data_IF_092536153097
#
_entry.id   IF_092536153097
#
_cell.length_a   1.000
_cell.length_b   1.000
_cell.length_c   1.000
_cell.angle_alpha   90.00
_cell.angle_beta   90.00
_cell.angle_gamma   90.00
#
_symmetry.space_group_name_H-M   'P 1'
#
loop_
_entity.id
_entity.type
_entity.pdbx_description
1 polymer ?
#
# COMPACT_ATOMS: atom_id res chain seq x y z
N UNK A 1 -2.29 6.15 17.76
CA UNK A 1 -2.85 5.80 17.02
C UNK A 1 -3.72 4.56 17.50
N UNK A 2 -5.21 4.27 17.19
CA UNK A 2 -6.16 3.25 17.69
C UNK A 2 -6.25 2.48 17.01
N UNK A 3 -5.94 1.40 17.10
CA UNK A 3 -5.83 -0.08 16.15
C UNK A 3 -7.16 -0.22 15.45
N UNK A 4 -7.40 0.28 14.60
CA UNK A 4 -9.35 -0.16 13.91
C UNK A 4 -9.43 -1.43 14.01
N UNK A 5 -8.47 -2.63 13.74
CA UNK A 5 -8.85 -3.78 13.90
C UNK A 5 -9.72 -4.37 15.47
N UNK A 6 -9.14 -3.71 16.60
CA UNK A 6 -9.39 -3.84 17.30
C UNK A 6 -10.78 -2.47 18.25
N UNK A 7 -11.47 -1.92 17.14
CA UNK A 7 -12.45 -1.26 17.18
C UNK A 7 -13.94 -2.15 17.62
N UNK A 8 -14.64 -1.89 18.78
CA UNK A 8 -15.98 -2.51 19.35
C UNK A 8 -16.44 -2.93 17.46
N UNK A 9 -16.96 -4.51 17.37
CA UNK A 9 -17.61 -4.49 16.28
C UNK A 9 -19.01 -5.25 16.77
N UNK A 10 -20.27 -5.01 16.22
CA UNK A 10 -21.70 -5.36 16.48
C UNK A 10 -21.90 -6.46 15.11
N UNK A 11 -22.58 -7.22 16.04
CA UNK A 11 -22.69 -8.64 15.73
C UNK A 11 -24.24 -9.03 15.97
N UNK A 12 -24.66 -9.94 14.84
CA UNK A 12 -26.11 -10.69 15.52
C UNK A 12 -26.11 -11.08 17.07
N UNK A 13 -24.86 -11.23 17.83
CA UNK A 13 -24.71 -12.22 18.82
C UNK A 13 -24.41 -10.56 19.96
N UNK A 14 -24.67 -9.75 19.74
CA UNK A 14 -24.33 -8.60 20.31
C UNK A 14 -22.89 -7.89 20.40
N UNK A 15 -22.31 -6.84 20.74
CA UNK A 15 -21.20 -6.54 20.71
C UNK A 15 -19.81 -7.24 20.86
N UNK A 16 -18.39 -7.15 19.63
CA UNK A 16 -17.33 -7.80 19.79
C UNK A 16 -16.56 -6.43 20.15
N UNK A 17 -15.62 -6.41 21.10
CA UNK A 17 -14.40 -5.74 21.62
C UNK A 17 -12.93 -6.11 21.43
N UNK A 18 -12.20 -5.03 21.40
CA UNK A 18 -10.42 -5.68 21.08
C UNK A 18 -10.33 -6.76 20.35
N UNK A 19 -9.51 -8.28 21.21
CA UNK A 19 -8.88 -9.16 20.14
C UNK A 19 -10.34 -9.81 19.60
N UNK A 20 -11.35 -10.17 20.10
CA UNK A 20 -12.59 -10.72 19.54
C UNK A 20 -13.07 -9.97 18.17
N UNK A 21 -13.30 -8.85 18.21
CA UNK A 21 -13.49 -8.00 17.30
C UNK A 21 -12.43 -8.15 15.97
N UNK A 22 -11.07 -8.25 16.55
CA UNK A 22 -10.02 -8.23 15.23
C UNK A 22 -9.94 -9.77 14.68
N UNK A 23 -10.51 -10.72 15.62
CA UNK A 23 -9.94 -11.88 14.89
C UNK A 23 -11.72 -11.85 14.11
N UNK A 24 -12.34 -11.19 14.47
CA UNK A 24 -13.59 -11.78 12.95
C UNK A 24 -12.79 -10.68 12.13
N UNK A 25 -12.51 -9.36 12.08
CA UNK A 25 -12.07 -8.62 10.83
C UNK A 25 -11.25 -9.72 10.42
N UNK A 26 -9.88 -10.44 10.78
CA UNK A 26 -8.98 -11.30 9.96
C UNK A 26 -10.02 -12.43 9.27
N UNK A 27 -11.10 -13.08 9.91
CA UNK A 27 -12.04 -13.77 9.17
C UNK A 27 -12.48 -13.45 8.14
N UNK A 28 -13.18 -12.26 8.25
CA UNK A 28 -13.70 -11.66 6.94
C UNK A 28 -12.83 -11.24 6.11
N UNK A 29 -11.44 -11.15 6.52
CA UNK A 29 -10.46 -10.62 5.26
C UNK A 29 -10.26 -11.94 4.59
N UNK A 30 -10.28 -12.99 5.01
CA UNK A 30 -10.21 -14.12 4.48
C UNK A 30 -9.04 -14.86 5.31
N UNK A 31 -8.30 -14.25 6.33
CA UNK A 31 -7.35 -14.84 6.99
C UNK A 31 -6.29 -13.99 6.90
N UNK A 32 -5.43 -14.11 7.75
CA UNK A 32 -4.06 -13.59 8.11
C UNK A 32 -3.06 -14.01 6.57
N UNK A 33 -3.50 -15.06 5.74
CA UNK A 33 -2.29 -15.20 4.79
C UNK A 33 -2.65 -14.31 3.70
N UNK A 34 -4.25 -14.23 3.79
CA UNK A 34 -4.78 -13.24 2.45
C UNK A 34 -4.49 -11.58 2.52
N UNK A 35 -4.55 -11.45 4.07
CA UNK A 35 -4.27 -10.02 4.29
C UNK A 35 -2.66 -9.43 4.04
N UNK A 36 -1.80 -10.59 4.66
CA UNK A 36 -0.12 -10.24 3.89
C UNK A 36 -0.34 -10.17 2.44
N UNK A 37 -0.66 -11.28 1.81
CA UNK A 37 -0.31 -11.37 0.73
C UNK A 37 -0.92 -10.32 0.00
N UNK A 38 -1.65 -9.74 0.34
CA UNK A 38 -2.40 -7.89 -0.18
C UNK A 38 -1.58 -7.51 -0.11
N UNK A 39 -1.28 -7.04 1.08
CA UNK A 39 -0.09 -6.04 1.87
C UNK A 39 0.79 -6.19 0.79
N UNK A 40 1.74 -7.13 0.70
CA UNK A 40 2.92 -7.91 -0.13
C UNK A 40 2.69 -7.05 -1.91
N UNK A 41 1.54 -7.41 -2.44
CA UNK A 41 1.50 -7.53 -3.36
C UNK A 41 1.34 -6.16 -4.04
N UNK A 42 0.42 -5.08 -2.92
CA UNK A 42 -0.09 -3.77 -3.08
C UNK A 42 2.13 -2.63 -3.20
N UNK A 43 2.55 -3.38 -2.26
CA UNK A 43 3.64 -2.90 -1.82
C UNK A 43 4.75 -3.12 -3.18
N UNK A 44 4.66 -4.14 -4.02
CA UNK A 44 5.50 -4.41 -4.85
C UNK A 44 4.98 -3.84 -6.34
N UNK A 45 3.58 -3.28 -6.36
CA UNK A 45 2.91 -2.53 -7.26
C UNK A 45 3.63 -1.15 -6.83
N UNK A 46 3.55 -0.92 -5.94
CA UNK A 46 3.75 0.57 -5.55
C UNK A 46 5.27 0.98 -6.10
N UNK A 47 6.23 -0.33 -5.38
CA UNK A 47 7.48 0.08 -5.76
C UNK A 47 8.06 -0.02 -7.38
N UNK A 48 7.12 -0.99 -7.76
CA UNK A 48 7.16 -1.09 -9.19
C UNK A 48 6.80 0.15 -9.95
N UNK A 49 5.69 1.15 -9.89
CA UNK A 49 5.19 2.45 -10.46
C UNK A 49 6.45 3.27 -9.81
N UNK A 50 6.87 3.30 -8.38
CA UNK A 50 7.70 4.68 -8.26
C UNK A 50 9.33 4.29 -9.11
N UNK A 51 9.44 3.14 -9.64
CA UNK A 51 11.03 2.75 -10.57
C UNK A 51 10.66 3.36 -11.93
N UNK A 52 9.04 2.84 -12.67
CA UNK A 52 9.11 3.03 -13.56
C UNK A 52 8.98 4.80 -14.03
N UNK A 53 8.15 5.31 -13.20
CA UNK A 53 8.09 6.73 -13.24
C UNK A 53 9.79 7.64 -13.03
N UNK A 54 10.34 7.39 -12.43
CA UNK A 54 11.69 7.84 -12.58
C UNK A 54 13.00 6.80 -13.59
N UNK A 55 12.73 6.37 -14.47
CA UNK A 55 13.49 5.90 -15.22
C UNK A 55 12.51 6.23 -16.39
N UNK A 56 10.92 6.69 -16.78
CA UNK A 56 10.22 7.45 -17.90
C UNK A 56 10.87 9.11 -17.42
N UNK A 57 11.31 9.60 -16.27
CA UNK A 57 11.44 11.00 -16.41
C UNK A 57 12.72 11.45 -17.15
N UNK A 58 12.43 12.32 -18.07
CA UNK A 58 13.32 13.21 -18.95
C UNK A 58 14.94 13.15 -18.38
N UNK A 59 15.68 12.77 -18.90
CA UNK A 59 16.98 13.11 -18.50
C UNK A 59 17.55 14.27 -18.83
N UNK A 60 17.55 14.84 -17.93
CA UNK A 60 17.93 16.65 -17.83
C UNK A 60 19.87 16.56 -18.22
N UNK A 61 20.12 15.88 -18.42
CA UNK A 61 21.64 15.19 -19.32
C UNK A 61 21.83 16.10 -20.74
N UNK A 62 21.04 16.34 -21.30
CA UNK A 62 21.58 17.33 -22.88
C UNK A 62 21.48 18.31 -22.36
N UNK A 63 23.08 18.92 -22.61
CA UNK A 63 23.57 20.18 -22.72
C UNK A 63 23.59 20.84 -24.21
N UNK A 64 22.52 21.79 -24.43
CA UNK A 64 23.32 22.45 -25.75
C UNK A 64 24.12 22.83 -26.54
N UNK A 65 24.95 21.97 -27.13
CA UNK A 65 25.97 22.55 -27.84
C UNK A 65 25.53 23.73 -28.58
N UNK A 66 26.21 24.93 -28.29
CA UNK A 66 25.86 26.33 -28.91
C UNK A 66 27.34 26.52 -29.98
N UNK A 67 27.30 26.04 -31.15
CA UNK A 67 28.43 26.29 -32.10
C UNK A 67 28.84 28.34 -31.95
N UNK A 68 29.76 28.57 -32.09
CA UNK A 68 29.99 29.97 -32.31
C UNK A 68 29.81 30.28 -33.61
N UNK A 69 29.58 31.20 -34.22
CA UNK A 69 29.39 31.36 -35.67
C UNK A 69 30.54 32.50 -35.48
N UNK A 70 31.02 32.23 -36.20
CA UNK A 70 32.77 33.06 -36.89
C UNK A 70 32.68 34.25 -37.31
#
# INVERSE_FOLDING_TARGET
MKDSWCKPLETENGMLYGGAARNVRIAAADGMDAIIENAARSAARDALRHATERASAPKKNVVGFKRKAG
#
